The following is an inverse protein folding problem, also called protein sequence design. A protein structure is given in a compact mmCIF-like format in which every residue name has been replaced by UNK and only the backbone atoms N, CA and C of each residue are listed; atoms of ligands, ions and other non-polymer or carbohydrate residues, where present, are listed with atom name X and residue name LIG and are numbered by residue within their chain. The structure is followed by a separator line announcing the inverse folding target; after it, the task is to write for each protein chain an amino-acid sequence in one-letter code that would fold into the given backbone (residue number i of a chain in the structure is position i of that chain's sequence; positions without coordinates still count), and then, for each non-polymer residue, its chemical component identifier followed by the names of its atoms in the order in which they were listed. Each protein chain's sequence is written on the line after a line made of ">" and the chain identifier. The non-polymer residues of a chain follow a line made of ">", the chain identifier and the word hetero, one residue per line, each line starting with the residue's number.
data_IF_360913605356
#
_entry.id   IF_360913605356
#
_cell.length_a   1.000
_cell.length_b   1.000
_cell.length_c   1.000
_cell.angle_alpha   90.00
_cell.angle_beta   90.00
_cell.angle_gamma   90.00
#
_symmetry.space_group_name_H-M   'P 1'
#
loop_
_entity.id
_entity.type
_entity.pdbx_description
1 polymer ?
#
# COMPACT_ATOMS: atom_id res chain seq x y z
N UNK A 1 -43.04 -23.63 -22.10
CA UNK A 1 -41.60 -24.56 -21.58
C UNK A 1 -40.36 -23.48 -22.63
N UNK A 2 -40.06 -22.89 -23.39
CA UNK A 2 -39.33 -21.58 -23.77
C UNK A 2 -38.98 -20.78 -22.78
N UNK A 3 -40.01 -20.11 -22.67
CA UNK A 3 -40.25 -18.71 -21.86
C UNK A 3 -39.51 -18.86 -20.39
N UNK A 4 -40.35 -20.51 -19.67
CA UNK A 4 -39.52 -20.75 -18.01
C UNK A 4 -37.73 -21.14 -18.41
N UNK A 5 -37.08 -21.34 -19.47
CA UNK A 5 -35.94 -21.46 -19.88
C UNK A 5 -34.96 -20.42 -19.53
N UNK A 6 -36.06 -19.42 -20.32
CA UNK A 6 -35.59 -17.66 -20.31
C UNK A 6 -35.29 -16.87 -18.99
N UNK A 7 -36.12 -17.50 -17.99
CA UNK A 7 -35.92 -17.11 -16.57
C UNK A 7 -35.03 -17.65 -15.33
N UNK A 8 -34.67 -19.13 -16.50
CA UNK A 8 -33.57 -19.77 -15.02
C UNK A 8 -32.51 -19.16 -15.93
N UNK A 9 -32.36 -19.08 -16.80
CA UNK A 9 -31.04 -18.46 -17.32
C UNK A 9 -30.41 -16.73 -16.44
N UNK A 10 -31.89 -15.64 -16.52
CA UNK A 10 -31.36 -14.79 -15.87
C UNK A 10 -31.05 -14.81 -14.08
N UNK A 11 -31.16 -15.67 -13.67
CA UNK A 11 -30.99 -16.31 -12.21
C UNK A 11 -29.98 -16.88 -12.00
N UNK A 12 -28.93 -17.27 -12.81
CA UNK A 12 -27.61 -17.66 -13.48
C UNK A 12 -26.54 -16.53 -13.13
N UNK A 13 -26.81 -15.43 -13.05
CA UNK A 13 -25.93 -14.52 -12.82
C UNK A 13 -25.27 -14.59 -11.26
N UNK A 14 -24.82 -15.62 -10.85
CA UNK A 14 -24.08 -15.50 -10.06
C UNK A 14 -22.75 -14.42 -9.65
N UNK A 15 -22.82 -13.96 -8.23
CA UNK A 15 -21.92 -12.96 -7.98
C UNK A 15 -20.64 -13.55 -7.62
N UNK A 16 -19.93 -13.33 -9.09
CA UNK A 16 -18.58 -13.95 -8.59
C UNK A 16 -17.86 -13.36 -8.18
N UNK A 17 -17.09 -13.67 -6.85
CA UNK A 17 -16.30 -12.31 -5.93
C UNK A 17 -14.56 -13.01 -6.62
N UNK A 18 -14.56 -12.45 -7.49
CA UNK A 18 -13.13 -12.88 -8.24
C UNK A 18 -11.36 -12.20 -7.84
N UNK A 19 -11.80 -10.57 -7.18
CA UNK A 19 -11.01 -10.18 -5.91
C UNK A 19 -10.76 -10.42 -4.57
N UNK A 20 -9.48 -10.81 -4.13
CA UNK A 20 -9.28 -11.39 -2.70
C UNK A 20 -9.43 -9.98 -1.73
N UNK A 21 -9.56 -9.86 -0.62
CA UNK A 21 -9.58 -9.14 0.40
C UNK A 21 -7.96 -8.38 0.37
N UNK A 22 -7.81 -7.35 1.33
CA UNK A 22 -6.72 -6.72 1.21
C UNK A 22 -5.80 -7.69 2.22
N UNK A 23 -6.20 -8.02 3.12
CA UNK A 23 -6.20 -8.66 4.80
C UNK A 23 -5.67 -10.32 4.08
N UNK A 24 -6.29 -11.01 2.48
CA UNK A 24 -6.19 -12.00 2.32
C UNK A 24 -4.63 -11.99 1.38
N UNK A 25 -4.48 -10.59 0.92
CA UNK A 25 -3.24 -10.59 0.18
C UNK A 25 -1.70 -10.08 0.79
N UNK A 26 -2.34 -9.64 1.89
CA UNK A 26 -1.13 -9.27 2.99
C UNK A 26 -0.93 -10.78 3.76
N UNK A 27 -1.81 -11.31 4.46
CA UNK A 27 -1.17 -12.69 4.74
C UNK A 27 -0.87 -13.70 3.84
N UNK A 28 -1.25 -13.39 3.01
CA UNK A 28 0.00 -14.49 1.58
C UNK A 28 1.48 -13.99 1.02
N UNK A 29 1.74 -12.74 0.72
CA UNK A 29 2.84 -11.98 0.88
C UNK A 29 3.75 -11.41 1.79
N UNK A 30 3.21 -10.68 2.67
CA UNK A 30 3.59 -10.39 4.02
C UNK A 30 4.10 -11.21 5.35
N UNK A 31 5.34 -10.73 5.94
CA UNK A 31 5.91 -11.55 7.07
C UNK A 31 4.81 -11.04 8.38
N UNK A 32 4.03 -10.20 8.49
CA UNK A 32 3.90 -8.94 9.59
C UNK A 32 4.80 -8.95 10.34
N UNK A 33 6.31 -8.94 10.35
CA UNK A 33 7.58 -9.10 10.89
C UNK A 33 7.69 -6.95 11.65
N UNK A 34 6.85 -6.34 10.97
CA UNK A 34 6.87 -4.61 11.32
C UNK A 34 5.87 -3.87 11.67
N UNK A 35 4.89 -3.21 12.58
CA UNK A 35 4.10 -2.44 12.94
C UNK A 35 3.40 -1.34 11.59
N UNK A 36 1.64 -2.29 11.47
CA UNK A 36 1.20 -1.77 10.64
C UNK A 36 0.39 -0.37 10.92
N UNK A 37 0.47 0.19 9.91
CA UNK A 37 -0.54 1.69 10.23
C UNK A 37 -1.62 1.26 8.87
N UNK A 38 -2.90 1.95 9.67
CA UNK A 38 -4.00 1.87 8.12
C UNK A 38 -4.55 3.41 8.09
N UNK A 39 -4.91 3.88 6.80
CA UNK A 39 -5.38 4.98 6.16
C UNK A 39 -5.88 6.02 7.39
N UNK A 40 -7.14 5.78 8.08
CA UNK A 40 -7.78 5.99 9.33
C UNK A 40 -6.61 6.87 10.48
N UNK A 41 -5.75 5.93 10.86
CA UNK A 41 -4.76 6.44 11.19
C UNK A 41 -3.89 7.68 11.09
N UNK A 42 -3.32 7.44 9.77
CA UNK A 42 -2.29 8.28 9.20
C UNK A 42 -3.10 9.31 9.28
N UNK A 43 -4.17 9.41 8.83
CA UNK A 43 -4.91 11.08 8.72
C UNK A 43 -4.64 11.56 9.54
N UNK A 44 -4.54 11.23 10.77
CA UNK A 44 -5.12 11.93 12.29
C UNK A 44 -3.10 12.25 12.87
N UNK A 45 -2.04 11.68 12.08
CA UNK A 45 -1.21 11.97 12.64
C UNK A 45 -0.28 12.81 11.69
N UNK A 46 -1.16 13.04 10.13
CA UNK A 46 -0.42 13.13 9.16
C UNK A 46 0.22 14.95 9.21
N UNK A 47 -0.03 15.86 9.84
CA UNK A 47 0.02 16.77 10.41
C UNK A 47 1.02 17.21 11.01
N UNK A 48 1.81 15.98 11.48
CA UNK A 48 3.46 16.20 11.98
C UNK A 48 4.49 16.44 11.87
N UNK A 49 5.22 17.41 12.06
CA UNK A 49 6.16 17.62 11.08
C UNK A 49 7.77 16.87 11.45
N UNK A 50 6.95 15.98 12.46
CA UNK A 50 8.23 14.77 12.82
C UNK A 50 8.21 13.44 11.49
N UNK A 51 7.61 13.51 11.14
CA UNK A 51 6.68 12.31 10.22
C UNK A 51 7.19 12.37 9.12
N UNK A 52 7.72 11.59 8.78
CA UNK A 52 8.36 11.36 7.21
C UNK A 52 7.35 10.06 6.11
N UNK A 53 7.14 10.53 5.24
CA UNK A 53 6.09 9.30 4.82
C UNK A 53 7.07 8.86 3.24
N UNK A 54 7.23 8.24 3.05
CA UNK A 54 8.22 7.16 1.98
C UNK A 54 7.46 6.36 1.00
N UNK A 55 7.11 6.75 -0.62
CA UNK A 55 6.57 6.22 -1.01
C UNK A 55 7.18 5.02 -1.92
N UNK A 56 7.29 3.55 -2.04
CA UNK A 56 7.79 2.56 -2.60
C UNK A 56 7.26 2.49 -3.83
N UNK A 57 5.88 2.70 -4.38
CA UNK A 57 5.91 2.79 -5.48
C UNK A 57 6.89 3.15 -6.93
N UNK A 58 6.01 2.90 -7.82
CA UNK A 58 7.30 2.76 -8.96
C UNK A 58 6.80 4.61 -9.53
N UNK A 59 8.47 4.94 -10.23
CA UNK A 59 8.61 6.46 -10.54
C UNK A 59 6.88 6.98 -10.97
N UNK A 60 6.86 6.67 -11.88
CA UNK A 60 5.85 6.88 -12.82
C UNK A 60 3.76 6.59 -11.96
N UNK A 61 4.06 5.72 -11.07
CA UNK A 61 2.69 5.49 -10.15
C UNK A 61 2.85 7.12 -8.98
N UNK A 62 4.10 7.55 -8.46
CA UNK A 62 4.18 9.11 -7.60
C UNK A 62 4.18 10.03 -8.51
N UNK A 63 4.86 9.84 -9.67
CA UNK A 63 4.63 11.38 -11.22
C UNK A 63 2.67 11.52 -10.67
N UNK A 64 1.74 10.38 -11.04
CA UNK A 64 0.44 10.55 -10.98
C UNK A 64 -0.32 11.15 -9.62
N UNK A 65 0.28 10.78 -8.74
CA UNK A 65 -0.40 11.06 -7.86
C UNK A 65 0.27 10.76 -6.21
N UNK A 66 0.40 11.32 -5.37
CA UNK A 66 1.24 10.60 -3.76
C UNK A 66 0.59 11.36 -2.96
N UNK A 67 0.74 10.93 -1.72
CA UNK A 67 0.26 12.02 -0.23
C UNK A 67 0.84 12.66 -0.73
N UNK A 68 0.80 14.22 -0.33
CA UNK A 68 1.64 15.43 0.17
C UNK A 68 2.72 15.46 0.98
N UNK A 69 3.81 15.39 0.99
CA UNK A 69 5.08 15.60 1.48
C UNK A 69 5.69 14.45 1.37
N UNK A 70 5.52 13.44 0.35
CA UNK A 70 5.80 12.33 0.83
C UNK A 70 7.51 12.33 -0.26
N UNK A 71 8.02 11.28 0.52
CA UNK A 71 9.25 11.21 -0.57
C UNK A 71 9.02 10.00 -1.04
N UNK A 72 9.78 10.19 -2.16
CA UNK A 72 9.78 9.18 -3.45
C UNK A 72 10.83 8.17 -3.95
N UNK A 73 11.06 7.00 -2.32
CA UNK A 73 11.60 5.87 -2.43
C UNK A 73 11.96 5.17 -3.33
N UNK A 74 10.70 4.11 -4.07
CA UNK A 74 10.88 3.52 -4.99
C UNK A 74 11.35 1.51 -4.21
N UNK A 75 10.69 0.94 -5.22
CA UNK A 75 10.96 -0.27 -4.61
C UNK A 75 12.18 -1.20 -5.37
N UNK A 76 12.28 -1.55 -6.56
CA UNK A 76 13.18 -2.35 -7.52
C UNK A 76 14.68 -1.16 -7.26
N UNK A 77 14.80 -0.09 -7.65
CA UNK A 77 15.93 0.31 -7.53
C UNK A 77 15.82 1.32 -6.08
N UNK A 78 15.65 0.85 -4.83
CA UNK A 78 15.67 1.26 -3.50
C UNK A 78 16.78 1.81 -3.30
N UNK A 79 17.35 2.50 -2.26
CA UNK A 79 18.86 2.86 -2.23
C UNK A 79 18.35 3.52 -0.73
N UNK A 80 19.21 2.75 0.35
CA UNK A 80 19.17 3.38 1.49
C UNK A 80 20.00 4.24 1.81
N UNK A 81 21.01 4.37 1.16
CA UNK A 81 22.37 5.26 1.40
C UNK A 81 21.90 6.49 1.19
N UNK A 82 20.77 6.46 -0.28
CA UNK A 82 19.94 8.06 -0.28
C UNK A 82 18.77 8.35 0.83
N UNK A 83 17.91 7.29 0.96
CA UNK A 83 17.29 7.82 2.22
C UNK A 83 17.88 8.30 2.96
N UNK A 84 18.76 7.62 3.93
CA UNK A 84 19.69 7.69 5.13
C UNK A 84 20.40 9.29 4.65
N UNK A 85 20.70 9.52 3.80
CA UNK A 85 21.31 11.15 3.49
C UNK A 85 20.13 12.00 3.45
N UNK A 86 18.85 11.62 2.81
CA UNK A 86 17.93 12.69 3.31
C UNK A 86 17.04 12.88 4.49
N UNK A 87 17.20 11.79 5.29
CA UNK A 87 16.15 11.47 6.30
C UNK A 87 17.11 11.84 7.41
N UNK A 88 17.51 13.05 7.89
CA UNK A 88 18.99 13.20 8.88
C UNK A 88 18.44 12.87 10.21
N UNK A 89 17.05 12.93 10.99
CA UNK A 89 16.84 13.08 12.10
C UNK A 89 16.58 11.64 12.08
N UNK A 90 17.06 10.62 13.63
CA UNK A 90 16.79 9.25 13.45
C UNK A 90 16.34 8.67 14.48
N UNK A 91 15.45 9.62 14.56
CA UNK A 91 14.32 9.66 15.59
C UNK A 91 13.34 10.01 14.72
N UNK A 92 13.35 10.49 13.88
CA UNK A 92 11.67 10.37 13.26
C UNK A 92 11.06 9.45 13.01
N UNK A 93 9.43 9.65 12.89
CA UNK A 93 9.04 8.24 12.24
C UNK A 93 8.27 8.03 10.99
N UNK A 94 9.25 7.41 10.84
CA UNK A 94 8.71 6.91 9.40
C UNK A 94 7.96 6.12 8.92
N UNK A 95 6.83 6.87 7.89
CA UNK A 95 5.69 5.30 7.14
C UNK A 95 6.25 5.19 6.06
N UNK A 96 6.26 4.21 5.74
CA UNK A 96 6.59 3.28 4.30
C UNK A 96 5.25 2.71 4.03
N UNK A 97 4.89 3.39 2.30
CA UNK A 97 3.60 3.15 2.12
C UNK A 97 3.77 2.32 0.33
N UNK A 98 3.17 1.86 -0.12
CA UNK A 98 2.80 1.26 -1.35
C UNK A 98 1.27 1.46 -1.62
N UNK A 99 0.81 0.08 -2.82
CA UNK A 99 -0.91 0.37 -2.97
C UNK A 99 -1.15 -0.67 -2.52
N UNK A 100 -0.98 -1.17 -1.56
CA UNK A 100 -1.75 -2.31 -1.08
C UNK A 100 -0.58 -3.15 0.26
N UNK A 101 0.11 -2.96 0.65
CA UNK A 101 1.45 -2.37 1.52
C UNK A 101 2.54 -4.16 1.93
N UNK A 102 2.42 -4.70 0.59
CA UNK A 102 3.34 -5.41 0.43
C UNK A 102 4.74 -5.09 -0.09
N UNK A 103 5.33 -4.22 -0.86
CA UNK A 103 6.60 -3.37 -1.20
C UNK A 103 6.42 -2.45 -0.16
N UNK A 104 5.63 -2.05 0.71
CA UNK A 104 5.78 -1.20 1.77
C UNK A 104 6.71 -2.39 3.28
N UNK A 105 6.22 -3.46 3.28
CA UNK A 105 6.59 -3.58 4.55
C UNK A 105 7.89 -4.49 3.96
N UNK A 106 8.48 -5.19 2.61
CA UNK A 106 9.75 -5.01 2.31
C UNK A 106 10.63 -4.23 2.70
N UNK A 107 10.01 -2.55 2.55
CA UNK A 107 11.42 -1.81 2.61
C UNK A 107 11.34 -1.04 4.20
N UNK A 108 10.32 -1.47 4.71
CA UNK A 108 10.24 -1.07 5.87
C UNK A 108 11.09 -2.08 6.80
N UNK A 109 11.67 -3.31 6.46
CA UNK A 109 12.69 -4.22 7.09
C UNK A 109 13.86 -3.96 6.69
N UNK A 110 14.11 -3.57 5.38
CA UNK A 110 15.25 -2.32 5.50
C UNK A 110 15.72 -1.68 6.15
N UNK A 111 15.19 -0.72 6.65
CA UNK A 111 15.00 1.06 7.29
C UNK A 111 15.79 0.33 8.87
#
# INVERSE_FOLDING_TARGET
>A
MKILCYIVLFFGATTSVAQQTIEEVLLKYNKQSIPYIYSEMLVEIQNDPTLVLLDTREKKEYQVSHIKGALHAGYKNFNLQKVSKTIKNKDAQIIVYCSLGVRSEDIAEIL
#
